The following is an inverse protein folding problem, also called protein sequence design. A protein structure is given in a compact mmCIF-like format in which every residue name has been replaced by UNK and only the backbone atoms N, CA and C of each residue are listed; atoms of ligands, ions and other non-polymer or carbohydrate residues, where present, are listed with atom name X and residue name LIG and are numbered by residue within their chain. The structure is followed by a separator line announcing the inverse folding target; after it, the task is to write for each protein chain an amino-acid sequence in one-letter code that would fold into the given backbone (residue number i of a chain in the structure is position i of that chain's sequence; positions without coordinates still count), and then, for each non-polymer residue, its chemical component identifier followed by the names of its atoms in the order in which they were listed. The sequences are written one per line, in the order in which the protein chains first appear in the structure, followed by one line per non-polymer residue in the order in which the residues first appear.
data_IF_354640789088
#
_entry.id   IF_354640789088
#
_cell.length_a   1.000
_cell.length_b   1.000
_cell.length_c   1.000
_cell.angle_alpha   90.00
_cell.angle_beta   90.00
_cell.angle_gamma   90.00
#
_symmetry.space_group_name_H-M   'P 1'
#
loop_
_entity.id
_entity.type
_entity.pdbx_description
1 polymer ?
#
# COMPACT_ATOMS: atom_id res chain seq x y z
N UNK A 1 -6.88 17.87 1.64
CA UNK A 1 -6.01 16.47 1.86
C UNK A 1 -6.72 15.35 1.94
N UNK A 2 -6.38 14.15 0.88
CA UNK A 2 -7.22 13.06 1.17
C UNK A 2 -5.79 11.97 1.64
N UNK A 3 -5.86 11.05 2.19
CA UNK A 3 -5.22 9.92 2.57
C UNK A 3 -6.14 8.56 1.84
N UNK A 4 -4.92 7.56 1.53
CA UNK A 4 -5.41 6.61 1.54
C UNK A 4 -5.03 5.67 2.36
N UNK A 5 -5.63 4.32 3.11
CA UNK A 5 -5.31 3.65 4.57
C UNK A 5 -5.58 2.20 3.63
N UNK A 6 -4.21 1.68 3.41
CA UNK A 6 -4.15 0.28 2.59
C UNK A 6 -3.43 -0.49 3.72
N UNK A 7 -3.59 -2.66 3.61
CA UNK A 7 -2.46 -3.23 4.08
C UNK A 7 -1.60 -3.33 3.32
N UNK A 8 -0.69 -3.52 3.68
CA UNK A 8 0.78 -3.37 2.96
C UNK A 8 1.02 -4.72 2.29
N UNK A 9 0.52 -5.03 1.06
CA UNK A 9 0.51 -6.25 0.00
C UNK A 9 1.99 -6.81 -0.38
N UNK A 10 2.06 -8.12 -0.78
CA UNK A 10 3.35 -9.08 -1.35
C UNK A 10 3.79 -8.09 -2.14
N UNK A 11 5.18 -8.01 -2.71
CA UNK A 11 5.23 -7.83 -4.09
C UNK A 11 4.95 -9.00 -5.25
N UNK A 12 4.74 -8.66 -6.20
CA UNK A 12 4.48 -9.82 -7.25
C UNK A 12 5.54 -10.47 -7.44
N UNK A 13 6.66 -9.94 -7.99
CA UNK A 13 8.22 -10.02 -8.04
C UNK A 13 8.54 -11.56 -7.17
N UNK A 14 8.34 -10.80 -5.50
CA UNK A 14 8.79 -11.77 -4.89
C UNK A 14 8.22 -12.47 -3.41
N UNK A 15 8.45 -13.68 -2.78
CA UNK A 15 7.46 -14.51 -2.58
C UNK A 15 7.53 -14.06 -0.17
N UNK A 16 8.11 -12.89 -0.68
CA UNK A 16 8.50 -12.59 0.97
C UNK A 16 7.25 -12.39 1.78
N UNK A 17 6.71 -12.71 2.65
CA UNK A 17 5.78 -12.35 3.58
C UNK A 17 5.94 -11.22 4.79
N UNK A 18 7.21 -11.41 4.95
CA UNK A 18 6.90 -10.26 5.87
C UNK A 18 6.55 -8.85 5.62
N UNK A 19 6.17 -7.97 4.55
CA UNK A 19 5.64 -6.94 4.31
C UNK A 19 4.14 -6.98 3.98
N UNK A 20 3.62 -8.26 4.75
CA UNK A 20 2.40 -8.85 5.04
C UNK A 20 1.68 -8.26 6.54
N UNK A 21 0.32 -7.86 7.00
CA UNK A 21 0.00 -7.20 8.15
C UNK A 21 0.04 -6.10 8.24
N UNK A 22 1.26 -5.29 7.78
CA UNK A 22 1.08 -4.04 8.20
C UNK A 22 0.62 -2.90 7.43
N UNK A 23 -0.21 -2.08 8.03
CA UNK A 23 -1.30 -1.06 7.22
C UNK A 23 -0.12 -0.07 7.13
N UNK A 24 -0.47 1.00 6.18
CA UNK A 24 0.28 2.27 5.08
C UNK A 24 -1.12 3.31 5.47
N UNK A 25 -0.85 4.36 5.78
CA UNK A 25 -1.55 5.78 5.37
C UNK A 25 -0.68 6.27 4.66
N UNK A 26 -1.28 6.63 3.10
CA UNK A 26 -0.23 7.21 2.39
C UNK A 26 -1.05 8.54 1.39
N UNK A 27 -0.60 9.44 1.81
CA UNK A 27 -1.31 11.11 1.12
C UNK A 27 -1.66 11.15 -0.57
N UNK A 28 -2.68 11.21 -0.77
CA UNK A 28 -3.06 11.52 -2.11
C UNK A 28 -2.32 12.86 -2.47
N UNK A 29 -1.65 12.61 -3.96
CA UNK A 29 -0.90 14.12 -4.13
C UNK A 29 -1.52 14.97 -5.02
N UNK A 30 -1.63 16.03 -4.25
CA UNK A 30 -2.57 17.37 -4.56
C UNK A 30 -2.23 17.84 -6.04
N UNK A 31 -0.74 18.13 -6.38
CA UNK A 31 -0.57 18.35 -7.39
C UNK A 31 0.21 17.48 -8.47
N UNK A 32 0.15 17.29 -9.71
CA UNK A 32 1.24 16.38 -10.41
C UNK A 32 2.53 16.77 -10.37
N UNK A 33 3.72 16.21 -10.49
CA UNK A 33 4.74 16.25 -10.72
C UNK A 33 5.15 16.70 -11.94
N UNK A 34 6.15 17.78 -12.16
CA UNK A 34 6.20 18.43 -13.71
C UNK A 34 8.39 17.97 -13.67
N UNK A 35 8.61 18.10 -15.29
CA UNK A 35 9.62 17.98 -15.54
C UNK A 35 10.38 18.98 -15.72
N UNK A 36 11.43 19.59 -14.95
CA UNK A 36 11.88 20.76 -14.84
C UNK A 36 13.08 20.87 -16.15
N UNK A 37 12.98 22.09 -17.06
CA UNK A 37 13.34 22.47 -18.30
C UNK A 37 14.76 22.13 -18.35
N UNK A 38 15.39 22.56 -17.58
CA UNK A 38 16.94 22.34 -17.80
C UNK A 38 18.07 21.08 -17.92
N UNK A 39 17.68 20.37 -16.83
CA UNK A 39 18.19 19.18 -16.33
C UNK A 39 17.47 17.99 -16.38
N UNK A 40 16.00 17.54 -17.16
CA UNK A 40 15.06 16.99 -17.20
C UNK A 40 14.76 16.29 -15.41
N UNK A 41 15.08 17.20 -14.63
CA UNK A 41 14.72 16.39 -12.96
C UNK A 41 13.03 16.23 -12.72
N UNK A 42 12.35 15.45 -12.04
CA UNK A 42 11.22 15.58 -11.94
C UNK A 42 10.79 15.89 -10.69
N UNK A 43 10.26 17.08 -10.69
CA UNK A 43 10.36 18.14 -9.55
C UNK A 43 8.86 17.92 -9.38
N UNK A 44 8.58 18.53 -7.44
CA UNK A 44 7.12 18.26 -7.08
C UNK A 44 7.01 19.34 -5.98
N UNK A 45 5.83 19.79 -5.95
CA UNK A 45 5.70 20.62 -4.88
C UNK A 45 4.87 20.00 -3.44
N UNK A 46 4.67 19.13 -3.52
CA UNK A 46 3.90 18.02 -2.36
C UNK A 46 4.99 16.87 -2.28
N UNK A 47 5.48 17.87 -0.87
CA UNK A 47 6.24 16.78 0.04
C UNK A 47 5.78 15.47 0.42
N UNK A 48 4.69 16.11 1.19
CA UNK A 48 3.76 14.83 1.84
C UNK A 48 3.42 14.14 1.64
N UNK A 49 2.99 14.26 -0.21
CA UNK A 49 2.09 13.30 -0.79
C UNK A 49 3.09 12.06 -1.56
N UNK A 50 5.03 12.92 -1.77
CA UNK A 50 5.71 12.21 -2.18
C UNK A 50 6.76 11.72 -1.50
N UNK A 51 6.83 11.96 -0.39
CA UNK A 51 7.90 11.36 0.39
C UNK A 51 7.50 10.15 1.11
N UNK A 52 5.80 11.10 2.28
CA UNK A 52 5.69 10.43 3.43
C UNK A 52 5.16 9.50 3.02
N UNK A 53 5.27 8.26 4.12
CA UNK A 53 4.60 6.75 4.24
C UNK A 53 4.67 6.43 5.85
N UNK A 54 3.40 6.36 6.38
CA UNK A 54 3.36 6.28 7.77
C UNK A 54 3.08 4.20 7.69
N UNK A 55 3.81 3.68 8.56
CA UNK A 55 3.33 2.48 8.62
C UNK A 55 2.95 1.97 10.17
N UNK A 56 1.84 1.33 10.38
CA UNK A 56 1.27 1.18 11.19
C UNK A 56 1.10 -0.77 11.56
N UNK A 57 0.39 -1.01 12.57
CA UNK A 57 0.36 -2.39 13.27
C UNK A 57 -0.73 -2.72 12.88
N UNK A 58 -1.80 -1.85 13.29
CA UNK A 58 -3.62 -2.40 13.05
C UNK A 58 -4.37 -1.47 12.38
N UNK A 59 -5.45 -1.39 12.08
CA UNK A 59 -6.25 -0.67 11.24
C UNK A 59 -6.71 0.54 11.68
N UNK A 60 -6.91 0.31 13.52
CA UNK A 60 -7.28 1.35 14.40
C UNK A 60 -6.25 2.40 14.30
N UNK A 61 -5.24 1.77 14.50
CA UNK A 61 -4.03 2.94 14.72
C UNK A 61 -4.18 3.60 13.71
N UNK A 62 -4.48 3.25 12.56
CA UNK A 62 -3.98 4.32 11.58
C UNK A 62 -5.41 4.75 11.24
N UNK A 63 -6.75 4.83 11.02
CA UNK A 63 -7.86 5.53 11.38
C UNK A 63 -8.08 6.34 12.54
N UNK A 64 -7.90 5.99 13.59
CA UNK A 64 -7.23 7.18 14.97
C UNK A 64 -6.43 8.21 14.66
N UNK A 65 -4.94 7.73 14.26
CA UNK A 65 -4.22 8.98 13.01
C UNK A 65 -5.01 9.92 12.50
N UNK A 66 -5.29 9.51 11.15
CA UNK A 66 -6.42 10.07 10.62
C UNK A 66 -7.41 11.17 11.26
N UNK A 67 -7.88 10.77 12.35
CA UNK A 67 -8.86 11.15 12.82
C UNK A 67 -8.69 12.72 13.35
N UNK A 68 -7.65 12.15 14.41
CA UNK A 68 -6.99 12.86 15.48
C UNK A 68 -5.86 14.19 14.08
N UNK A 69 -5.76 13.89 13.33
CA UNK A 69 -4.73 14.66 12.51
C UNK A 69 -6.25 15.42 11.51
N UNK A 70 -7.16 15.02 11.69
CA UNK A 70 -8.31 16.25 10.58
C UNK A 70 -8.11 15.45 8.98
N UNK A 71 -7.52 14.39 8.40
CA UNK A 71 -7.40 13.82 7.27
C UNK A 71 -8.76 13.20 6.99
N UNK A 72 -8.90 13.49 5.85
CA UNK A 72 -10.04 12.65 4.90
C UNK A 72 -9.15 11.50 4.50
N UNK A 73 -10.09 9.96 4.71
CA UNK A 73 -9.26 9.30 4.45
C UNK A 73 -10.51 8.04 3.65
N UNK A 74 -9.52 7.46 2.36
CA UNK A 74 -10.24 6.36 1.73
C UNK A 74 -9.70 4.88 2.43
N UNK A 75 -10.77 4.00 2.48
CA UNK A 75 -10.19 2.80 3.17
C UNK A 75 -10.16 1.71 2.14
N UNK A 76 -9.16 0.82 1.63
CA UNK A 76 -8.73 -0.19 0.93
C UNK A 76 -8.78 -1.71 1.77
N UNK A 77 -9.92 -2.43 1.64
CA UNK A 77 -9.99 -3.60 2.61
C UNK A 77 -8.98 -4.54 1.72
N UNK A 78 -8.37 -5.34 2.73
CA UNK A 78 -7.30 -6.05 1.95
C UNK A 78 -7.43 -7.28 1.42
N UNK A 79 -7.43 -8.22 0.18
CA UNK A 79 -8.03 -8.99 -0.11
C UNK A 79 -7.12 -10.49 -0.14
N UNK A 80 -7.57 -11.28 1.01
CA UNK A 80 -7.09 -12.45 1.49
C UNK A 80 -6.54 -13.24 0.12
N UNK A 81 -5.60 -13.66 0.50
CA UNK A 81 -5.00 -14.97 -0.23
C UNK A 81 -5.96 -16.64 -0.19
N UNK A 82 -6.39 -17.19 -0.92
CA UNK A 82 -7.33 -18.24 -0.57
C UNK A 82 -6.33 -19.42 -0.55
N UNK A 83 -5.83 -20.15 0.07
CA UNK A 83 -5.45 -21.53 0.33
C UNK A 83 -5.93 -22.65 -0.60
N UNK A 84 -5.24 -22.91 -1.90
CA UNK A 84 -5.20 -24.11 -2.31
C UNK A 84 -4.79 -25.41 -1.47
N UNK A 85 -5.66 -26.32 -1.53
CA UNK A 85 -4.92 -28.02 -0.90
C UNK A 85 -4.70 -28.46 -2.26
N UNK A 86 -3.40 -28.23 -2.46
CA UNK A 86 -2.36 -29.16 -3.49
C UNK A 86 -1.77 -30.34 -3.04
N UNK A 87 -2.29 -31.45 -3.02
CA UNK A 87 -2.03 -32.67 -3.08
C UNK A 87 -0.72 -33.38 -4.35
N UNK A 88 0.75 -33.83 -3.87
CA UNK A 88 1.36 -33.89 -5.05
C UNK A 88 0.93 -34.97 -5.40
N UNK A 89 0.37 -36.16 -5.00
CA UNK A 89 -0.26 -37.34 -5.60
C UNK A 89 -1.50 -37.23 -6.73
N UNK A 90 -1.96 -36.20 -6.70
CA UNK A 90 -2.91 -35.35 -7.64
C UNK A 90 -2.34 -34.87 -9.37
N UNK A 91 -0.52 -34.96 -8.79
CA UNK A 91 0.37 -34.82 -10.13
C UNK A 91 0.28 -36.21 -11.17
N UNK A 92 -0.16 -37.51 -10.42
CA UNK A 92 0.23 -38.38 -10.92
C UNK A 92 -1.21 -39.75 -11.27
N UNK A 93 -2.46 -38.72 -10.68
CA UNK A 93 -3.71 -39.78 -11.33
C UNK A 93 -4.10 -39.53 -12.66
N UNK A 94 -3.69 -41.00 -13.49
CA UNK A 94 -4.22 -40.98 -14.68
C UNK A 94 -5.98 -41.18 -14.61
N UNK A 95 -6.39 -40.99 -15.60
CA UNK A 95 -7.92 -41.11 -15.69
C UNK A 95 -8.26 -42.22 -16.56
#
# INVERSE_FOLDING_TARGET
MAARIYQAFRSTTQSGKKSLGKWVLEFTPQTKNFIEPVMGWTGGYDTLASEVKLYFNSKEAAVNYAANSSIEYEMLEPKPSKITLNSYINNFSHN
#
